data_IF_742055572599
#
_entry.id   IF_742055572599
#
_cell.length_a   1.000
_cell.length_b   1.000
_cell.length_c   1.000
_cell.angle_alpha   90.00
_cell.angle_beta   90.00
_cell.angle_gamma   90.00
#
_symmetry.space_group_name_H-M   'P 1'
#
loop_
_entity.id
_entity.type
_entity.pdbx_description
1 polymer ?
#
# COMPACT_ATOMS: atom_id res chain seq x y z
N UNK A 1 -8.79 -34.02 36.41
CA UNK A 1 -8.08 -33.67 36.00
C UNK A 1 -7.05 -32.17 35.66
N UNK A 2 -6.39 -31.70 36.25
CA UNK A 2 -5.71 -30.46 35.98
C UNK A 2 -6.23 -29.86 34.88
N UNK A 3 -6.82 -28.43 35.90
CA UNK A 3 -6.63 -26.89 35.15
C UNK A 3 -5.50 -26.11 35.51
N UNK A 4 -4.66 -25.40 34.23
CA UNK A 4 -3.98 -24.95 34.31
C UNK A 4 -3.88 -23.68 34.24
N UNK A 5 -3.38 -22.27 34.87
CA UNK A 5 -3.18 -21.02 34.54
C UNK A 5 -3.13 -20.14 33.41
N UNK A 6 -4.31 -19.57 33.49
CA UNK A 6 -4.30 -18.37 33.21
C UNK A 6 -3.27 -17.34 34.35
N UNK A 7 -2.25 -17.23 33.54
CA UNK A 7 -1.66 -15.69 33.71
C UNK A 7 -2.33 -14.52 34.15
N UNK A 8 -2.90 -14.18 34.86
CA UNK A 8 -3.21 -12.43 35.54
C UNK A 8 -2.14 -11.64 35.83
N UNK A 9 -0.89 -11.24 34.64
CA UNK A 9 -0.62 -9.91 35.88
C UNK A 9 -1.20 -8.82 36.36
N UNK A 10 -1.22 -8.93 37.70
CA UNK A 10 -1.27 -7.88 38.78
C UNK A 10 -1.05 -6.30 38.50
N UNK A 11 -1.85 -5.90 38.73
CA UNK A 11 -1.38 -4.38 38.89
C UNK A 11 0.03 -3.89 39.62
N UNK A 12 0.68 -2.27 38.81
CA UNK A 12 1.67 -2.39 39.44
C UNK A 12 1.14 -1.21 39.75
N UNK A 13 1.80 -0.77 41.04
CA UNK A 13 1.21 0.42 42.01
C UNK A 13 1.35 1.97 41.51
N UNK A 14 0.46 2.45 41.33
CA UNK A 14 0.60 4.03 40.65
C UNK A 14 1.08 5.17 41.79
N UNK A 15 2.60 5.03 41.96
CA UNK A 15 3.83 6.16 42.57
C UNK A 15 5.19 5.96 41.80
N UNK A 16 5.47 7.00 41.15
CA UNK A 16 6.44 7.46 40.95
C UNK A 16 6.92 7.96 39.74
N UNK A 17 5.91 9.34 39.15
CA UNK A 17 6.01 10.39 37.69
C UNK A 17 6.41 11.56 38.53
N UNK A 18 7.77 11.31 37.95
CA UNK A 18 8.61 13.30 38.47
C UNK A 18 8.44 13.05 36.57
N UNK A 19 8.00 14.22 36.00
CA UNK A 19 9.17 14.02 34.54
C UNK A 19 9.94 15.03 34.40
N UNK A 20 10.68 14.33 33.83
CA UNK A 20 12.36 14.86 33.30
C UNK A 20 11.75 16.11 32.00
N UNK A 21 12.30 16.83 32.14
CA UNK A 21 12.19 18.47 31.74
C UNK A 21 12.39 18.03 29.89
N UNK A 22 12.18 18.64 29.17
CA UNK A 22 12.68 18.21 27.75
C UNK A 22 14.22 18.99 27.03
N UNK A 23 15.32 17.71 27.02
CA UNK A 23 16.38 18.21 26.17
C UNK A 23 16.46 18.64 24.87
N UNK A 24 16.50 19.44 24.18
CA UNK A 24 16.20 19.41 22.78
C UNK A 24 16.69 18.81 21.57
N UNK A 25 16.22 18.21 21.27
CA UNK A 25 16.07 16.84 20.37
C UNK A 25 17.28 17.51 19.11
N UNK A 26 18.35 16.58 19.33
CA UNK A 26 19.25 16.81 17.83
C UNK A 26 18.88 15.88 16.55
N UNK A 27 18.37 16.13 16.17
CA UNK A 27 17.63 15.66 14.91
C UNK A 27 18.84 14.02 14.39
N UNK A 28 18.93 13.19 14.61
CA UNK A 28 19.26 12.21 14.40
C UNK A 28 19.18 11.69 12.64
N UNK A 29 20.24 11.94 11.69
CA UNK A 29 20.33 11.77 10.45
C UNK A 29 20.36 10.19 10.03
N UNK A 30 18.77 10.17 9.64
CA UNK A 30 18.86 8.84 9.04
C UNK A 30 19.35 8.77 7.40
N UNK A 31 20.00 7.74 7.36
CA UNK A 31 20.97 7.52 6.32
C UNK A 31 21.00 5.63 5.72
N UNK A 32 19.82 5.95 4.70
CA UNK A 32 19.81 4.38 4.29
C UNK A 32 20.24 4.36 3.07
N UNK A 33 21.95 3.88 3.58
CA UNK A 33 22.89 2.89 2.67
C UNK A 33 21.77 2.14 1.86
N UNK A 34 20.86 2.21 0.53
CA UNK A 34 19.95 1.76 -0.72
C UNK A 34 20.50 2.87 -1.59
N UNK A 35 21.42 2.29 -2.44
CA UNK A 35 21.89 2.61 -3.62
C UNK A 35 20.32 2.65 -4.72
N UNK A 36 19.58 3.62 -4.86
CA UNK A 36 18.65 4.10 -5.86
C UNK A 36 19.33 4.48 -7.27
N UNK A 37 19.75 2.98 -7.81
CA UNK A 37 20.15 3.54 -8.99
C UNK A 37 18.98 4.03 -9.92
N UNK A 38 18.81 5.66 -9.73
CA UNK A 38 18.23 6.36 -11.18
C UNK A 38 19.03 6.40 -12.40
N UNK A 39 18.12 5.44 -13.09
CA UNK A 39 18.69 5.65 -14.51
C UNK A 39 17.54 6.55 -15.25
N UNK A 40 18.09 7.50 -15.71
CA UNK A 40 17.67 8.42 -16.77
C UNK A 40 18.78 8.13 -17.79
N UNK A 41 17.54 7.73 -18.95
CA UNK A 41 17.41 8.14 -20.55
C UNK A 41 16.92 7.38 -20.94
N UNK A 42 16.11 8.46 -22.38
CA UNK A 42 14.58 8.42 -23.06
C UNK A 42 15.18 7.24 -24.05
N UNK A 43 14.11 6.64 -24.58
CA UNK A 43 14.06 5.18 -25.70
C UNK A 43 14.13 5.93 -27.17
N UNK A 44 15.96 5.32 -27.27
CA UNK A 44 16.02 5.37 -28.63
C UNK A 44 16.09 3.58 -29.50
N UNK A 45 15.94 3.59 -30.61
CA UNK A 45 15.54 1.92 -31.45
C UNK A 45 16.63 0.88 -31.19
N UNK A 46 16.10 -0.08 -31.40
CA UNK A 46 16.72 -1.23 -32.54
C UNK A 46 18.37 -1.35 -32.36
N UNK A 47 18.42 -2.80 -31.85
CA UNK A 47 19.15 -3.87 -32.24
C UNK A 47 19.05 -4.90 -31.81
N UNK A 48 18.93 -6.54 -32.25
CA UNK A 48 19.58 -7.73 -31.53
C UNK A 48 21.04 -7.76 -31.21
N UNK A 49 20.53 -9.00 -30.11
CA UNK A 49 21.60 -10.04 -29.66
C UNK A 49 21.95 -10.59 -28.89
N UNK A 50 22.06 -12.31 -28.26
CA UNK A 50 21.76 -12.95 -26.84
C UNK A 50 22.29 -12.94 -26.22
N UNK A 51 22.49 -13.62 -25.28
CA UNK A 51 22.59 -14.43 -24.17
C UNK A 51 22.67 -13.88 -22.40
N UNK A 52 21.90 -14.99 -21.57
CA UNK A 52 22.52 -15.24 -20.57
C UNK A 52 22.05 -14.54 -18.89
N UNK A 53 21.39 -14.74 -17.96
CA UNK A 53 21.19 -14.87 -16.70
C UNK A 53 21.83 -14.12 -15.42
N UNK A 54 20.75 -14.17 -15.28
CA UNK A 54 20.31 -13.32 -13.81
C UNK A 54 19.49 -13.26 -13.04
N UNK A 55 18.26 -13.82 -12.64
CA UNK A 55 17.04 -13.51 -12.08
C UNK A 55 17.16 -12.73 -10.64
N UNK A 56 16.33 -11.18 -10.80
CA UNK A 56 16.08 -10.30 -10.45
C UNK A 56 14.97 -9.91 -11.25
N UNK A 57 13.64 -10.84 -10.96
CA UNK A 57 12.69 -10.19 -11.46
C UNK A 57 11.84 -8.86 -10.98
N UNK A 58 12.61 -7.64 -11.31
CA UNK A 58 11.77 -6.22 -11.32
C UNK A 58 10.37 -6.34 -12.26
N UNK A 59 9.11 -6.81 -11.00
CA UNK A 59 7.81 -6.79 -11.26
C UNK A 59 7.36 -5.67 -12.34
N UNK A 60 7.78 -5.98 -13.60
CA UNK A 60 7.00 -4.92 -14.67
C UNK A 60 5.27 -5.40 -14.54
N UNK A 61 4.48 -3.93 -14.52
CA UNK A 61 3.11 -3.79 -14.33
C UNK A 61 2.76 -4.96 -16.08
N UNK A 62 1.83 -5.97 -16.04
CA UNK A 62 1.63 -6.94 -16.83
C UNK A 62 0.73 -6.28 -17.94
N UNK A 63 1.35 -4.89 -18.46
CA UNK A 63 0.34 -4.22 -19.47
C UNK A 63 1.29 -3.31 -20.15
N UNK A 64 1.65 -3.60 -21.43
CA UNK A 64 2.68 -3.03 -22.54
C UNK A 64 2.29 -1.88 -22.48
N UNK A 65 3.76 -0.66 -22.29
CA UNK A 65 3.31 0.91 -22.06
C UNK A 65 2.65 1.47 -23.31
N UNK A 66 2.61 1.24 -24.44
CA UNK A 66 1.54 1.80 -25.88
C UNK A 66 0.10 1.56 -25.40
N UNK A 67 -0.20 0.75 -24.24
CA UNK A 67 -1.75 0.39 -24.01
C UNK A 67 -1.87 1.53 -23.29
N UNK A 68 -2.96 2.67 -23.98
CA UNK A 68 -3.71 3.77 -23.81
C UNK A 68 -5.27 3.28 -23.11
N UNK A 69 -5.82 2.15 -23.74
CA UNK A 69 -7.14 2.19 -23.32
C UNK A 69 -7.68 0.94 -23.83
N UNK A 70 -9.08 0.29 -22.38
CA UNK A 70 -8.89 -1.16 -22.15
C UNK A 70 -10.62 -1.55 -22.11
N UNK A 71 -11.02 -1.49 -23.52
CA UNK A 71 -12.70 -1.74 -23.17
C UNK A 71 -13.22 -3.41 -23.21
N UNK A 72 -12.41 -4.28 -23.34
CA UNK A 72 -13.10 -5.68 -23.21
C UNK A 72 -12.58 -6.44 -21.88
N UNK A 73 -13.29 -6.97 -21.58
CA UNK A 73 -13.52 -7.22 -19.79
C UNK A 73 -12.68 -8.71 -19.90
N UNK A 74 -12.38 -9.48 -21.11
CA UNK A 74 -11.59 -10.28 -21.61
C UNK A 74 -10.57 -10.23 -21.41
N UNK A 75 -9.61 -8.63 -21.56
CA UNK A 75 -8.47 -8.55 -21.72
C UNK A 75 -7.39 -8.94 -20.34
N UNK A 76 -5.97 -9.70 -20.56
CA UNK A 76 -5.28 -10.51 -19.36
C UNK A 76 -5.27 -9.47 -18.20
N UNK A 77 -4.88 -7.84 -18.52
CA UNK A 77 -4.49 -7.11 -17.58
C UNK A 77 -6.01 -6.91 -16.50
N UNK A 78 -7.09 -6.97 -17.16
CA UNK A 78 -8.32 -6.98 -16.68
C UNK A 78 -8.38 -8.02 -15.95
N UNK A 79 -8.20 -9.86 -15.93
CA UNK A 79 -8.08 -10.25 -15.56
C UNK A 79 -6.80 -10.05 -14.36
N UNK A 80 -5.99 -9.46 -14.33
CA UNK A 80 -5.09 -9.71 -13.36
C UNK A 80 -5.28 -8.57 -12.39
N UNK A 81 -6.07 -8.04 -12.67
CA UNK A 81 -6.67 -6.59 -11.71
C UNK A 81 -7.78 -7.65 -11.14
N UNK A 82 -8.84 -8.17 -11.67
CA UNK A 82 -10.00 -9.25 -10.89
C UNK A 82 -9.21 -9.89 -10.03
N UNK A 83 -7.80 -10.80 -10.10
CA UNK A 83 -7.53 -11.73 -9.43
C UNK A 83 -6.95 -11.05 -8.17
N UNK A 84 -6.57 -10.09 -8.57
CA UNK A 84 -5.90 -9.28 -6.99
C UNK A 84 -7.09 -8.73 -6.27
N UNK A 85 -8.12 -8.30 -6.74
CA UNK A 85 -9.47 -7.96 -5.57
C UNK A 85 -9.63 -8.86 -5.01
N UNK A 86 -9.31 -10.42 -5.70
CA UNK A 86 -10.60 -12.17 -5.12
C UNK A 86 -10.04 -12.57 -4.19
N UNK A 87 -8.47 -12.99 -4.74
CA UNK A 87 -7.39 -13.79 -4.05
C UNK A 87 -6.29 -13.14 -3.32
N UNK A 88 -6.58 -12.99 -1.90
CA UNK A 88 -5.18 -12.74 -1.06
C UNK A 88 -4.07 -13.23 -1.26
N UNK A 89 -3.65 -14.56 -1.35
CA UNK A 89 -2.16 -15.17 -1.64
C UNK A 89 -1.47 -14.85 -3.24
N UNK A 90 -2.99 -13.96 -4.07
CA UNK A 90 -2.22 -13.58 -5.12
C UNK A 90 -1.83 -11.76 -4.98
N UNK A 91 -2.58 -11.21 -4.30
CA UNK A 91 -2.16 -10.04 -3.94
C UNK A 91 -0.91 -10.43 -2.94
N UNK A 92 -0.50 -10.97 -2.06
CA UNK A 92 0.80 -11.15 -1.33
C UNK A 92 1.56 -11.87 -2.61
N UNK A 93 1.56 -12.76 -3.07
CA UNK A 93 2.33 -12.64 -4.04
C UNK A 93 2.86 -12.10 -5.33
N UNK A 94 1.88 -11.07 -5.67
CA UNK A 94 2.48 -10.08 -6.51
C UNK A 94 2.79 -8.24 -6.26
N UNK A 95 2.17 -8.44 -4.77
CA UNK A 95 2.81 -7.24 -3.86
C UNK A 95 1.95 -6.10 -4.07
N UNK A 96 0.86 -6.48 -4.75
CA UNK A 96 -0.53 -5.13 -5.48
C UNK A 96 -1.36 -5.65 -5.27
N UNK A 97 -2.19 -4.01 -4.92
CA UNK A 97 -3.64 -4.13 -4.63
C UNK A 97 -4.42 -3.57 -5.49
N UNK A 98 -6.10 -3.27 -5.58
CA UNK A 98 -6.82 -2.26 -5.88
C UNK A 98 -7.36 -1.75 -5.31
N UNK A 99 -7.55 -0.51 -5.46
CA UNK A 99 -7.67 0.92 -4.99
C UNK A 99 -9.17 1.47 -5.96
N UNK A 100 -10.70 1.50 -5.32
CA UNK A 100 -11.79 1.42 -5.97
C UNK A 100 -12.33 3.02 -5.69
N UNK A 101 -12.39 3.60 -6.46
CA UNK A 101 -12.82 5.38 -6.19
C UNK A 101 -11.94 6.26 -6.33
N UNK A 102 -12.48 7.51 -6.95
CA UNK A 102 -11.36 8.60 -6.12
C UNK A 102 -11.29 9.07 -5.27
N UNK A 103 -11.72 9.50 -4.06
CA UNK A 103 -11.86 9.56 -2.72
C UNK A 103 -10.84 9.13 -2.11
N UNK A 104 -10.67 7.00 -1.62
CA UNK A 104 -9.28 6.47 -1.28
C UNK A 104 -7.90 6.71 -2.29
N UNK A 105 -8.16 7.24 -3.74
CA UNK A 105 -7.03 7.44 -4.29
C UNK A 105 -6.60 8.97 -3.86
N UNK A 106 -7.03 9.62 -3.90
CA UNK A 106 -6.70 11.16 -3.27
C UNK A 106 -6.14 10.92 -1.91
N UNK A 107 -6.77 10.69 -1.28
CA UNK A 107 -5.96 10.21 -0.03
C UNK A 107 -4.59 9.85 0.07
N UNK A 108 -4.62 8.72 -0.71
CA UNK A 108 -3.36 7.83 -0.74
C UNK A 108 -2.13 9.15 -1.53
N UNK A 109 -2.67 9.53 -2.17
CA UNK A 109 -1.76 10.77 -3.20
C UNK A 109 -1.49 11.61 -1.98
N UNK A 110 -2.21 11.97 -1.51
CA UNK A 110 -2.09 13.27 -0.40
C UNK A 110 -0.88 13.16 0.77
N UNK A 111 -1.05 11.62 1.13
CA UNK A 111 -0.25 10.70 1.87
C UNK A 111 0.98 10.60 1.56
N UNK A 112 1.13 10.22 0.45
CA UNK A 112 2.64 9.93 -0.33
C UNK A 112 3.50 11.11 -0.83
N UNK A 113 2.76 12.65 -0.90
CA UNK A 113 3.68 13.89 -1.07
C UNK A 113 3.90 13.91 0.41
N UNK A 114 3.50 13.76 1.22
CA UNK A 114 3.88 13.97 3.08
C UNK A 114 5.22 13.18 3.20
N UNK A 115 5.47 12.13 2.70
CA UNK A 115 6.39 11.31 3.00
C UNK A 115 7.68 11.56 1.99
N UNK A 116 8.70 11.44 2.36
CA UNK A 116 9.82 11.35 1.90
C UNK A 116 10.85 10.06 1.05
N UNK A 117 9.69 9.14 2.19
CA UNK A 117 10.21 7.51 1.66
C UNK A 117 8.90 6.52 1.45
N UNK A 118 9.01 6.87 0.09
CA UNK A 118 8.69 5.64 -1.13
C UNK A 118 7.25 4.78 -0.49
N UNK A 119 6.57 5.21 -0.09
CA UNK A 119 5.41 4.90 0.29
C UNK A 119 4.13 4.50 -0.89
N UNK A 120 4.23 3.48 -1.22
CA UNK A 120 2.67 2.77 -1.83
C UNK A 120 2.69 3.41 -3.28
N UNK A 121 3.82 3.19 -4.20
CA UNK A 121 3.31 3.65 -5.48
C UNK A 121 2.18 3.38 -6.33
N UNK A 122 1.54 4.36 -6.93
CA UNK A 122 0.37 3.86 -7.73
C UNK A 122 1.12 4.02 -9.05
N UNK A 123 0.95 2.44 -9.42
CA UNK A 123 1.62 1.77 -10.41
C UNK A 123 1.07 2.01 -12.13
N UNK A 124 -0.44 2.38 -11.62
CA UNK A 124 -1.43 2.50 -12.71
C UNK A 124 -2.73 2.86 -12.36
N UNK A 125 -3.29 4.14 -13.04
CA UNK A 125 -4.76 4.43 -13.01
C UNK A 125 -5.55 4.02 -14.15
N UNK A 126 -6.58 3.62 -13.50
CA UNK A 126 -7.76 3.50 -14.61
C UNK A 126 -8.65 4.17 -14.56
N UNK A 127 -8.58 4.87 -15.82
CA UNK A 127 -9.55 5.83 -15.73
C UNK A 127 -11.10 5.73 -16.20
N UNK A 128 -12.73 5.64 -16.23
CA UNK A 128 -13.28 5.37 -16.97
C UNK A 128 -13.90 6.67 -18.05
N UNK A 129 -13.79 6.07 -19.08
CA UNK A 129 -13.62 7.06 -20.55
C UNK A 129 -14.31 8.26 -20.39
N UNK A 130 -13.90 9.51 -20.81
CA UNK A 130 -14.52 10.88 -20.46
C UNK A 130 -14.64 11.68 -19.20
N UNK A 131 -14.19 10.50 -18.42
CA UNK A 131 -13.81 11.03 -16.77
C UNK A 131 -12.49 12.40 -16.81
N UNK A 132 -12.67 13.41 -16.24
CA UNK A 132 -11.75 14.44 -16.49
C UNK A 132 -10.62 14.02 -14.96
N UNK A 133 -9.51 13.69 -15.31
CA UNK A 133 -8.42 13.05 -14.29
C UNK A 133 -8.45 14.59 -13.17
N UNK A 134 -7.94 14.81 -12.05
CA UNK A 134 -7.52 15.61 -10.99
C UNK A 134 -6.11 15.93 -11.85
N UNK A 135 -5.72 17.33 -11.65
CA UNK A 135 -4.44 17.68 -12.17
C UNK A 135 -3.34 17.20 -11.41
N UNK A 136 -4.03 17.11 -10.03
CA UNK A 136 -2.57 15.95 -8.91
C UNK A 136 -2.05 14.82 -9.55
N UNK A 137 -2.97 14.33 -10.67
CA UNK A 137 -2.89 12.69 -10.41
C UNK A 137 -2.14 12.84 -11.64
N UNK A 138 -2.19 13.96 -12.82
CA UNK A 138 -1.47 14.09 -14.25
C UNK A 138 -0.12 14.35 -14.20
N UNK A 139 0.57 14.27 -13.01
CA UNK A 139 1.95 14.06 -12.88
C UNK A 139 2.48 13.33 -13.78
N UNK A 140 3.49 13.45 -15.02
CA UNK A 140 4.14 12.37 -15.80
C UNK A 140 4.91 11.62 -15.36
N UNK A 141 4.55 10.44 -14.56
CA UNK A 141 5.22 9.42 -13.76
C UNK A 141 4.11 7.75 -13.34
N UNK A 142 2.97 8.95 -13.49
CA UNK A 142 1.88 7.73 -13.15
C UNK A 142 0.58 7.29 -14.63
N UNK A 143 0.88 5.54 -14.67
CA UNK A 143 0.53 5.33 -16.02
C UNK A 143 -1.00 5.58 -16.17
N UNK A 144 -1.57 5.98 -17.26
CA UNK A 144 -3.14 6.32 -17.17
C UNK A 144 -3.51 5.12 -18.26
N UNK A 145 -4.61 4.92 -17.75
CA UNK A 145 -5.43 3.84 -19.02
C UNK A 145 -6.86 3.82 -19.20
N UNK A 146 -7.58 4.62 -20.31
CA UNK A 146 -8.94 4.65 -20.00
C UNK A 146 -9.58 3.14 -20.33
N UNK A 147 -10.51 3.05 -19.59
CA UNK A 147 -11.42 2.32 -19.51
C UNK A 147 -12.81 2.17 -19.92
N UNK A 148 -13.49 1.06 -20.54
CA UNK A 148 -15.28 1.19 -20.70
C UNK A 148 -16.13 0.94 -19.45
N UNK A 149 -16.86 1.58 -19.27
CA UNK A 149 -17.81 1.27 -18.29
C UNK A 149 -18.17 -0.46 -17.97
N UNK A 150 -18.28 -0.81 -19.13
CA UNK A 150 -17.82 -2.55 -18.73
C UNK A 150 -16.98 -2.95 -17.72
N UNK A 151 -15.73 -2.49 -18.63
CA UNK A 151 -14.40 -3.26 -17.49
C UNK A 151 -14.23 -2.36 -16.13
N UNK A 152 -14.90 -0.76 -15.89
CA UNK A 152 -14.87 -0.24 -14.92
C UNK A 152 -15.91 -0.92 -13.79
N UNK A 153 -16.86 -1.50 -13.91
CA UNK A 153 -17.81 -2.27 -13.83
C UNK A 153 -17.67 -3.62 -12.93
N UNK A 154 -16.95 -4.21 -13.83
CA UNK A 154 -16.15 -5.30 -13.40
C UNK A 154 -15.29 -5.51 -12.39
N UNK A 155 -14.40 -4.34 -12.38
CA UNK A 155 -13.30 -4.14 -11.57
C UNK A 155 -13.86 -3.32 -10.50
N UNK A 156 -14.59 -2.54 -10.15
CA UNK A 156 -14.97 -2.05 -8.81
C UNK A 156 -15.66 -3.00 -7.99
N UNK A 157 -16.66 -4.06 -8.68
CA UNK A 157 -16.84 -5.08 -8.14
C UNK A 157 -18.30 -4.60 -7.14
N UNK A 158 -18.48 -3.38 -7.14
CA UNK A 158 -19.66 -3.20 -6.70
C UNK A 158 -20.76 -3.11 -7.43
N UNK A 159 -22.21 -3.01 -6.76
CA UNK A 159 -23.31 -2.77 -7.95
C UNK A 159 -23.56 -1.53 -7.75
N UNK A 160 -23.79 -0.64 -8.06
CA UNK A 160 -23.60 0.45 -8.65
C UNK A 160 -22.39 0.76 -8.70
N UNK A 161 -21.66 1.69 -9.58
CA UNK A 161 -20.99 2.63 -10.23
C UNK A 161 -21.05 3.23 -10.90
N UNK A 162 -21.84 4.18 -10.57
CA UNK A 162 -21.96 5.24 -11.05
C UNK A 162 -21.54 6.47 -10.90
N UNK A 163 -20.71 5.93 -9.32
CA UNK A 163 -19.83 7.04 -8.75
C UNK A 163 -18.50 6.87 -8.99
N UNK A 164 -18.15 5.58 -9.65
CA UNK A 164 -16.76 5.10 -9.62
C UNK A 164 -16.04 5.54 -10.96
N UNK A 165 -15.34 6.63 -10.99
CA UNK A 165 -14.68 7.23 -12.30
C UNK A 165 -13.15 6.58 -12.41
N UNK A 166 -12.63 6.19 -11.06
CA UNK A 166 -11.06 5.92 -11.27
C UNK A 166 -11.16 4.27 -10.08
N UNK A 167 -9.81 3.40 -10.95
CA UNK A 167 -9.89 2.62 -9.75
C UNK A 167 -8.11 2.56 -10.47
N UNK A 168 -7.11 2.58 -9.30
CA UNK A 168 -5.82 2.46 -9.34
C UNK A 168 -5.40 1.26 -8.70
N UNK A 169 -4.31 0.32 -9.60
CA UNK A 169 -3.17 -0.41 -9.21
C UNK A 169 -2.10 -0.20 -8.55
N UNK A 170 -1.85 -0.52 -7.10
CA UNK A 170 -1.17 0.18 -5.93
C UNK A 170 0.09 -0.89 -5.63
N UNK A 171 0.76 -0.63 -5.47
CA UNK A 171 2.04 -1.19 -4.85
C UNK A 171 1.84 -1.51 -3.06
N UNK A 172 1.69 -2.56 -2.77
CA UNK A 172 1.44 -2.68 -1.30
C UNK A 172 2.45 -2.31 -0.47
N UNK A 173 2.84 -1.10 0.52
CA UNK A 173 4.01 -0.59 0.86
C UNK A 173 4.83 -1.56 1.75
N UNK A 174 6.21 -1.62 1.82
CA UNK A 174 7.48 -1.95 2.19
C UNK A 174 7.06 -1.89 3.87
N UNK A 175 6.23 -1.13 4.39
CA UNK A 175 5.63 -1.38 5.66
C UNK A 175 4.77 -2.27 6.26
N UNK A 176 4.30 -3.19 4.92
CA UNK A 176 3.24 -4.01 5.10
C UNK A 176 3.84 -5.42 5.52
N UNK A 177 3.57 -5.57 6.28
CA UNK A 177 4.33 -7.17 6.86
C UNK A 177 3.60 -8.16 7.21
N UNK A 178 3.74 -9.16 7.27
CA UNK A 178 2.88 -10.43 7.70
C UNK A 178 4.39 -11.28 8.87
N UNK A 179 3.64 -10.89 10.25
CA UNK A 179 3.97 -11.65 10.97
C UNK A 179 4.00 -12.91 11.40
N UNK A 180 5.18 -13.33 11.09
CA UNK A 180 5.67 -15.15 10.88
C UNK A 180 5.63 -15.62 12.37
N UNK A 181 6.09 -17.63 12.45
CA UNK A 181 6.92 -17.69 13.45
C UNK A 181 8.29 -17.56 13.53
N UNK A 182 8.90 -16.78 12.59
CA UNK A 182 10.09 -17.05 12.76
C UNK A 182 10.45 -15.38 13.68
N UNK A 183 9.79 -14.84 14.00
CA UNK A 183 10.16 -13.26 14.56
C UNK A 183 10.82 -13.31 15.80
N UNK A 184 12.03 -12.77 15.70
CA UNK A 184 12.55 -12.57 16.91
C UNK A 184 12.43 -11.29 18.03
N UNK A 185 12.52 -11.23 19.22
CA UNK A 185 12.06 -10.16 20.20
C UNK A 185 13.02 -8.67 19.37
N UNK A 186 13.76 -9.20 19.00
CA UNK A 186 14.64 -7.57 18.35
C UNK A 186 13.88 -6.96 17.53
N UNK A 187 13.15 -7.97 16.45
CA UNK A 187 12.27 -7.43 15.63
C UNK A 187 11.33 -6.17 15.94
N UNK A 188 10.54 -6.32 17.23
CA UNK A 188 9.84 -5.69 18.15
C UNK A 188 9.96 -4.01 18.34
N UNK A 189 11.14 -4.27 18.72
CA UNK A 189 11.68 -2.94 18.76
C UNK A 189 11.97 -1.95 17.77
N UNK A 190 12.10 -2.59 16.42
CA UNK A 190 12.57 -2.08 15.45
C UNK A 190 11.70 -1.50 15.00
N UNK A 191 10.01 -2.76 15.08
CA UNK A 191 8.05 -1.98 14.72
C UNK A 191 7.71 -0.99 15.62
N UNK A 192 8.15 -1.40 16.60
CA UNK A 192 7.72 -0.46 18.21
C UNK A 192 8.25 0.45 18.55
N UNK A 193 8.99 1.58 17.72
CA UNK A 193 10.12 2.34 18.22
C UNK A 193 9.66 3.27 19.98
N UNK A 194 8.17 3.57 19.52
CA UNK A 194 7.79 3.96 20.77
C UNK A 194 6.53 3.13 21.14
N UNK A 195 6.26 3.00 22.67
CA UNK A 195 5.20 1.87 22.80
C UNK A 195 4.17 2.55 23.23
N UNK A 196 3.93 4.19 23.17
CA UNK A 196 2.78 4.97 23.07
C UNK A 196 2.03 4.38 22.04
N UNK A 197 0.55 3.67 22.10
CA UNK A 197 -0.79 3.63 21.09
C UNK A 197 -0.53 2.47 20.55
N UNK A 198 0.04 1.59 20.79
CA UNK A 198 -0.31 0.47 19.55
C UNK A 198 -1.90 0.04 19.84
N UNK A 199 -2.20 -0.29 17.96
CA UNK A 199 -4.04 -0.47 18.14
C UNK A 199 -3.69 -2.25 17.43
N UNK A 200 -3.99 -2.99 18.80
CA UNK A 200 -4.51 -4.52 18.50
C UNK A 200 -5.33 -4.81 17.79
N UNK A 201 -5.72 -5.22 16.77
CA UNK A 201 -7.05 -5.89 16.55
C UNK A 201 -7.18 -7.25 16.17
N UNK A 202 -8.10 -8.35 17.43
CA UNK A 202 -8.10 -9.39 17.63
C UNK A 202 -9.35 -9.51 16.85
N UNK A 203 -9.76 -10.60 15.95
CA UNK A 203 -10.91 -11.19 15.61
C UNK A 203 -12.21 -10.42 15.08
N UNK A 204 -11.57 -9.65 14.38
CA UNK A 204 -12.14 -9.01 13.47
C UNK A 204 -12.28 -9.02 12.03
N UNK A 205 -13.92 -9.50 11.85
CA UNK A 205 -14.19 -10.45 10.86
C UNK A 205 -14.82 -9.60 9.40
N UNK A 206 -15.15 -7.96 9.60
CA UNK A 206 -15.79 -7.17 8.99
C UNK A 206 -15.03 -6.30 8.25
N UNK A 207 -14.91 -5.80 7.01
CA UNK A 207 -13.59 -5.25 6.54
C UNK A 207 -14.24 -3.81 6.78
N UNK A 208 -15.50 -3.88 6.86
CA UNK A 208 -16.23 -2.42 6.88
C UNK A 208 -15.26 -1.04 8.40
N UNK A 209 -15.95 -3.05 9.67
CA UNK A 209 -15.53 -1.86 11.22
C UNK A 209 -13.95 -2.21 10.82
N UNK A 210 -13.29 -2.97 10.57
CA UNK A 210 -11.75 -2.77 10.32
C UNK A 210 -11.25 -1.30 9.56
N UNK A 211 -11.73 -1.21 8.22
CA UNK A 211 -11.60 0.19 7.80
C UNK A 211 -12.17 1.31 8.52
N UNK A 212 -12.98 1.46 9.50
CA UNK A 212 -13.79 2.70 10.67
C UNK A 212 -12.45 2.23 11.78
N UNK A 213 -12.15 1.55 12.31
CA UNK A 213 -11.32 1.27 13.36
C UNK A 213 -9.65 2.19 13.16
N UNK A 214 -9.45 1.82 11.60
CA UNK A 214 -8.47 2.04 11.43
C UNK A 214 -8.21 3.85 11.13
N UNK A 215 -9.32 3.96 10.60
CA UNK A 215 -9.50 5.61 10.29
C UNK A 215 -9.56 6.25 11.69
N UNK A 216 -10.10 5.70 12.68
CA UNK A 216 -10.56 6.42 13.92
C UNK A 216 -8.96 6.61 14.95
N UNK A 217 -7.97 5.40 14.94
CA UNK A 217 -6.94 5.53 15.32
C UNK A 217 -5.75 6.28 14.92
N UNK A 218 -6.09 6.35 13.45
CA UNK A 218 -5.31 7.63 12.92
C UNK A 218 -5.53 9.04 13.45
N UNK A 219 -6.88 9.47 13.17
CA UNK A 219 -7.91 10.46 13.79
C UNK A 219 -7.35 10.79 15.50
N UNK A 220 -7.52 9.96 16.14
CA UNK A 220 -6.46 10.06 17.13
C UNK A 220 -5.28 9.82 17.56
N UNK A 221 -4.08 10.08 16.19
CA UNK A 221 -2.58 9.51 15.82
C UNK A 221 -2.08 8.61 17.23
N UNK A 222 -2.61 7.27 16.73
CA UNK A 222 -2.62 6.21 17.55
C UNK A 222 -1.16 5.69 17.08
N UNK A 223 -1.30 5.74 15.58
CA UNK A 223 -0.20 5.30 14.66
C UNK A 223 1.07 5.79 14.89
N UNK A 224 2.05 5.95 15.34
CA UNK A 224 3.35 6.95 14.80
C UNK A 224 3.66 7.81 13.92
N UNK A 225 3.66 8.99 14.36
CA UNK A 225 4.13 9.60 13.47
C UNK A 225 5.49 9.49 12.89
N UNK A 226 5.09 9.19 11.41
CA UNK A 226 6.03 8.76 10.99
C UNK A 226 6.89 9.86 10.18
#
# INVERSE_FOLDING_TARGET
MQCMKLLWFSSIPSQLYKPLDPEPDNPLKFNPKVQLLRSSKPCNAAKTDENENGQNSVKTLPLPCHVKSITSTSNPFVKHCLKLRQSSSYRHSHGSVILVGSTPIRELYRFQNKIEDGLAAIECLLVLDNTNVPEYLNNQSIRHVNVSSLVMKKLSGLQSTDSIDMVALIRIPSTFQSIGSYLKEEDCHKWFPSPYRILVLDGVQDPGNLGTLLRSAMAFRWVSSL
#
